data_IF_277515910458
#
_entry.id   IF_277515910458
#
_cell.length_a   1.000
_cell.length_b   1.000
_cell.length_c   1.000
_cell.angle_alpha   90.00
_cell.angle_beta   90.00
_cell.angle_gamma   90.00
#
_symmetry.space_group_name_H-M   'P 1'
#
loop_
_entity.id
_entity.type
_entity.pdbx_description
1 polymer ?
#
# COMPACT_ATOMS: atom_id res chain seq x y z
N UNK A 1 13.90 -21.93 -11.53
CA UNK A 1 12.69 -21.21 -11.98
C UNK A 1 12.27 -22.26 -13.70
N UNK A 2 13.09 -22.17 -14.53
CA UNK A 2 12.55 -23.25 -15.79
C UNK A 2 11.84 -24.60 -15.28
N UNK A 3 12.65 -25.73 -14.26
CA UNK A 3 11.44 -26.76 -13.75
C UNK A 3 10.07 -26.20 -12.98
N UNK A 4 10.13 -25.04 -12.34
CA UNK A 4 8.48 -24.54 -12.04
C UNK A 4 7.54 -24.27 -13.15
N UNK A 5 8.27 -23.21 -14.18
CA UNK A 5 7.43 -22.65 -15.33
C UNK A 5 7.03 -23.89 -16.03
N UNK A 6 8.13 -24.88 -16.23
CA UNK A 6 7.72 -25.66 -17.01
C UNK A 6 6.33 -26.82 -16.51
N UNK A 7 6.75 -27.01 -15.37
CA UNK A 7 5.43 -27.54 -14.42
C UNK A 7 3.83 -26.82 -14.13
N UNK A 8 3.92 -25.21 -15.18
CA UNK A 8 2.98 -25.02 -15.16
C UNK A 8 2.68 -23.54 -14.19
N UNK A 9 4.09 -23.67 -13.54
CA UNK A 9 3.63 -22.03 -12.24
C UNK A 9 3.74 -21.19 -13.03
N UNK A 10 2.69 -20.01 -12.78
CA UNK A 10 2.40 -18.37 -13.18
C UNK A 10 2.47 -17.82 -12.84
N UNK A 11 2.97 -17.62 -11.17
CA UNK A 11 2.85 -16.68 -10.63
C UNK A 11 4.12 -16.97 -9.01
N UNK A 12 4.95 -16.58 -9.38
CA UNK A 12 5.95 -16.57 -8.73
C UNK A 12 6.37 -15.20 -7.56
N UNK A 13 6.16 -15.77 -6.07
CA UNK A 13 7.07 -14.98 -5.35
C UNK A 13 8.22 -15.02 -4.56
N UNK A 14 9.31 -14.24 -4.69
CA UNK A 14 10.62 -14.72 -3.70
C UNK A 14 10.43 -14.10 -2.26
N UNK A 15 10.94 -14.89 -1.67
CA UNK A 15 11.21 -15.08 -0.54
C UNK A 15 12.84 -14.37 0.11
N UNK A 16 12.95 -13.65 -1.10
CA UNK A 16 14.41 -13.34 -1.20
C UNK A 16 13.84 -12.01 -0.48
N UNK A 17 15.10 -11.52 0.62
CA UNK A 17 14.81 -9.72 0.78
C UNK A 17 15.65 -9.02 0.18
N UNK A 18 16.31 -9.43 -0.74
CA UNK A 18 17.79 -8.49 -1.27
C UNK A 18 18.17 -9.27 -2.65
N UNK A 19 16.75 -8.74 -3.29
CA UNK A 19 16.93 -9.33 -4.14
C UNK A 19 17.90 -8.58 -5.46
N UNK A 20 17.24 -7.33 -5.32
CA UNK A 20 18.19 -6.20 -6.11
C UNK A 20 19.88 -5.46 -5.56
N UNK A 21 20.34 -6.57 -4.48
CA UNK A 21 21.67 -6.02 -4.58
C UNK A 21 23.13 -7.10 -4.93
N UNK A 22 22.67 -7.59 -5.72
CA UNK A 22 22.99 -8.87 -6.82
C UNK A 22 22.64 -8.49 -8.17
N UNK A 23 23.16 -7.54 -8.58
CA UNK A 23 23.01 -6.56 -9.59
C UNK A 23 22.63 -8.16 -11.46
N UNK A 24 23.95 -8.97 -11.45
CA UNK A 24 23.99 -9.79 -12.57
C UNK A 24 23.03 -10.99 -12.08
N UNK A 25 23.00 -11.32 -10.97
CA UNK A 25 21.60 -12.37 -10.51
C UNK A 25 20.12 -11.46 -10.68
N UNK A 26 20.18 -10.73 -10.00
CA UNK A 26 18.74 -9.69 -10.59
C UNK A 26 18.24 -9.67 -11.83
N UNK A 27 19.24 -9.35 -12.70
CA UNK A 27 19.02 -8.93 -13.86
C UNK A 27 18.64 -10.61 -14.80
N UNK A 28 19.71 -11.70 -14.21
CA UNK A 28 18.92 -12.99 -15.10
C UNK A 28 18.20 -13.61 -14.46
N UNK A 29 18.02 -13.22 -13.46
CA UNK A 29 16.39 -13.90 -12.87
C UNK A 29 14.98 -12.67 -13.90
N UNK A 30 15.14 -11.53 -13.91
CA UNK A 30 14.39 -10.60 -14.75
C UNK A 30 14.48 -10.95 -16.26
N UNK A 31 15.59 -11.06 -16.87
CA UNK A 31 15.24 -11.74 -18.41
C UNK A 31 14.87 -12.99 -18.21
N UNK A 32 15.13 -13.82 -17.50
CA UNK A 32 14.25 -15.00 -17.35
C UNK A 32 12.63 -14.84 -17.83
N UNK A 33 12.14 -13.93 -17.07
CA UNK A 33 10.68 -13.82 -17.32
C UNK A 33 10.71 -12.91 -18.49
N UNK A 34 11.41 -12.02 -18.51
CA UNK A 34 10.95 -11.28 -19.92
C UNK A 34 11.14 -11.79 -21.33
N UNK A 35 12.30 -13.06 -20.93
CA UNK A 35 12.23 -14.55 -21.93
C UNK A 35 10.70 -14.98 -22.30
N UNK A 36 10.12 -15.54 -21.10
CA UNK A 36 8.58 -16.04 -21.23
C UNK A 36 6.99 -15.32 -21.61
N UNK A 37 7.80 -14.16 -20.89
CA UNK A 37 6.40 -13.28 -21.47
C UNK A 37 6.49 -13.01 -22.77
N UNK A 38 7.88 -12.90 -23.55
CA UNK A 38 8.02 -12.44 -24.85
C UNK A 38 7.62 -13.70 -25.54
N UNK A 39 7.57 -14.97 -25.05
CA UNK A 39 7.58 -16.35 -26.05
C UNK A 39 5.84 -16.80 -25.63
N UNK A 40 5.42 -15.71 -25.20
CA UNK A 40 4.16 -16.31 -24.68
C UNK A 40 3.10 -15.37 -24.36
N UNK A 41 2.92 -14.02 -25.02
CA UNK A 41 2.51 -12.82 -24.74
C UNK A 41 1.16 -13.04 -24.00
N UNK A 42 -0.06 -13.72 -24.15
CA UNK A 42 -1.13 -14.17 -23.49
C UNK A 42 -0.87 -14.76 -22.39
N UNK A 43 -0.15 -15.80 -22.04
CA UNK A 43 -0.09 -16.11 -21.27
C UNK A 43 0.18 -15.65 -19.74
N UNK A 44 -0.78 -15.18 -18.92
CA UNK A 44 -0.46 -14.49 -17.75
C UNK A 44 0.93 -14.89 -16.51
N UNK A 45 2.13 -14.13 -16.92
CA UNK A 45 2.77 -14.60 -16.25
C UNK A 45 3.44 -13.51 -14.69
N UNK A 46 3.61 -13.75 -13.67
CA UNK A 46 3.52 -12.62 -12.79
C UNK A 46 4.90 -12.92 -11.62
N UNK A 47 5.55 -12.04 -11.19
CA UNK A 47 6.75 -12.37 -10.69
C UNK A 47 6.52 -10.84 -8.94
N UNK A 48 6.92 -11.26 -8.40
CA UNK A 48 7.06 -10.69 -7.39
C UNK A 48 8.32 -10.28 -6.63
N UNK A 49 8.73 -9.56 -5.96
CA UNK A 49 10.09 -9.62 -5.03
C UNK A 49 9.96 -8.57 -4.36
N UNK A 50 10.98 -8.57 -3.23
CA UNK A 50 11.48 -7.90 -1.65
C UNK A 50 12.69 -6.97 -2.64
N UNK A 51 12.37 -5.62 -2.36
CA UNK A 51 12.97 -4.90 -3.01
C UNK A 51 14.11 -4.07 -1.99
N UNK A 52 15.26 -3.73 -1.85
CA UNK A 52 15.83 -2.77 -1.07
C UNK A 52 15.72 -0.95 -1.60
N UNK A 53 14.74 -0.44 -0.98
CA UNK A 53 14.51 0.60 -1.38
C UNK A 53 15.73 1.81 -2.31
N UNK A 54 17.20 1.96 -1.82
CA UNK A 54 18.03 2.90 -2.31
C UNK A 54 19.26 2.58 -2.85
N UNK A 55 19.04 1.00 -3.34
CA UNK A 55 19.27 0.52 -3.91
C UNK A 55 18.90 -0.14 -5.38
N UNK A 56 19.43 0.61 -6.57
CA UNK A 56 18.81 -0.01 -7.90
C UNK A 56 19.27 0.37 -8.95
N UNK A 57 20.53 -0.48 -9.23
CA UNK A 57 21.51 -0.18 -10.23
C UNK A 57 20.92 -0.21 -11.88
N UNK A 58 21.19 0.38 -12.64
CA UNK A 58 20.93 0.83 -14.26
C UNK A 58 20.68 -0.72 -15.03
N UNK A 59 21.21 -1.42 -14.38
CA UNK A 59 21.22 -2.65 -15.03
C UNK A 59 19.52 -3.59 -14.90
N UNK A 60 19.55 -3.17 -13.44
CA UNK A 60 18.25 -3.71 -13.23
C UNK A 60 16.90 -2.92 -13.76
N UNK A 61 17.09 -1.41 -13.79
CA UNK A 61 16.23 -0.50 -14.51
C UNK A 61 16.27 -1.26 -15.87
N UNK A 62 16.87 -0.73 -16.67
CA UNK A 62 16.74 -1.49 -18.11
C UNK A 62 16.02 -2.66 -18.22
N UNK A 63 15.87 -3.68 -17.28
CA UNK A 63 14.92 -4.70 -17.26
C UNK A 63 13.78 -4.60 -16.92
N UNK A 64 13.60 -3.75 -15.87
CA UNK A 64 12.12 -3.69 -15.24
C UNK A 64 11.23 -2.68 -16.01
N UNK A 65 12.23 -1.65 -17.36
CA UNK A 65 11.03 -1.05 -17.67
C UNK A 65 10.83 -2.11 -19.04
N UNK A 66 10.94 -3.14 -19.07
CA UNK A 66 10.55 -3.88 -20.04
C UNK A 66 9.58 -4.43 -20.35
N UNK A 67 8.45 -4.98 -18.57
CA UNK A 67 7.57 -5.61 -18.20
C UNK A 67 6.37 -4.69 -18.84
N UNK A 68 5.69 -5.78 -18.96
CA UNK A 68 4.10 -5.06 -19.66
C UNK A 68 3.16 -5.15 -18.16
N UNK A 69 2.60 -4.20 -17.90
CA UNK A 69 1.49 -4.17 -17.07
C UNK A 69 0.81 -5.22 -16.14
N UNK A 70 1.05 -5.22 -14.95
CA UNK A 70 0.33 -6.51 -14.29
C UNK A 70 1.40 -7.87 -14.42
N UNK A 71 2.66 -8.00 -14.70
CA UNK A 71 3.29 -9.01 -14.73
C UNK A 71 4.93 -8.62 -13.29
N UNK A 72 4.59 -7.50 -12.85
CA UNK A 72 5.55 -7.35 -11.82
C UNK A 72 5.55 -6.65 -10.72
N UNK A 73 5.93 -7.10 -9.71
CA UNK A 73 5.28 -6.47 -8.49
C UNK A 73 6.73 -5.76 -7.40
N UNK A 74 6.90 -5.20 -6.47
CA UNK A 74 8.14 -4.73 -5.57
C UNK A 74 7.34 -4.55 -4.43
N UNK A 75 7.79 -5.41 -3.42
CA UNK A 75 7.57 -5.45 -1.74
C UNK A 75 8.12 -4.21 -1.58
N UNK A 76 8.77 -3.04 -0.81
CA UNK A 76 9.58 -2.16 -0.50
C UNK A 76 9.71 -1.91 0.82
N UNK A 77 10.20 -2.22 1.61
CA UNK A 77 9.77 -1.75 3.27
C UNK A 77 10.95 -0.60 3.05
N UNK A 78 10.26 0.38 3.30
CA UNK A 78 10.40 1.64 4.38
C UNK A 78 10.61 1.17 5.41
N UNK A 79 9.49 0.84 6.45
CA UNK A 79 9.38 0.56 7.87
C UNK A 79 9.59 1.88 8.17
N UNK A 80 10.06 3.11 8.57
CA UNK A 80 10.18 4.73 8.94
C UNK A 80 11.42 5.00 8.19
N UNK A 81 10.76 6.53 8.29
CA UNK A 81 11.56 7.76 7.58
C UNK A 81 12.37 8.63 8.87
N UNK A 82 12.10 7.98 9.78
CA UNK A 82 13.17 8.29 11.00
C UNK A 82 14.57 8.42 11.22
N UNK A 83 15.37 8.71 11.12
CA UNK A 83 16.86 7.87 11.02
C UNK A 83 16.94 7.57 12.10
N UNK A 84 16.69 8.31 13.35
CA UNK A 84 17.15 8.08 14.49
C UNK A 84 16.30 6.25 14.84
N UNK A 85 15.05 6.55 14.20
CA UNK A 85 14.67 5.18 14.79
C UNK A 85 15.46 3.95 13.72
N UNK A 86 15.48 4.20 11.99
CA UNK A 86 16.28 3.40 11.55
C UNK A 86 17.31 2.86 12.39
N UNK A 87 18.38 4.01 12.67
CA UNK A 87 19.47 3.44 13.88
C UNK A 87 18.94 2.55 14.59
N UNK A 88 18.16 2.37 15.38
CA UNK A 88 18.03 2.19 16.88
C UNK A 88 17.16 0.46 16.45
N UNK A 89 16.86 -0.08 15.53
CA UNK A 89 16.07 -1.00 14.30
C UNK A 89 17.21 -1.29 13.37
N UNK A 90 19.08 -0.95 13.42
CA UNK A 90 20.18 -1.61 13.12
C UNK A 90 19.32 -1.70 11.34
N UNK A 91 18.85 0.01 10.34
CA UNK A 91 18.35 -0.21 9.43
C UNK A 91 19.41 1.09 9.10
N UNK A 92 20.34 0.77 7.83
CA UNK A 92 21.19 1.55 6.90
C UNK A 92 20.68 1.62 5.95
N UNK A 93 19.80 3.20 6.09
CA UNK A 93 18.95 3.32 4.55
C UNK A 93 19.25 4.69 4.14
N UNK A 94 19.26 4.93 2.67
CA UNK A 94 19.65 6.27 2.21
C UNK A 94 18.49 6.65 1.88
N UNK A 95 17.34 7.85 2.79
CA UNK A 95 16.38 7.57 2.28
C UNK A 95 16.54 9.09 0.79
N UNK A 96 16.89 9.51 0.42
CA UNK A 96 17.30 10.68 -0.89
C UNK A 96 17.16 9.69 -1.90
N UNK A 97 18.27 8.38 -2.01
CA UNK A 97 17.63 7.82 -2.56
C UNK A 97 17.06 6.29 -2.88
N UNK A 98 16.28 6.17 -1.81
CA UNK A 98 14.90 5.16 -2.21
C UNK A 98 14.13 6.88 -2.28
N UNK A 99 13.93 7.86 -2.45
CA UNK A 99 12.81 8.43 -2.99
C UNK A 99 12.96 8.53 -4.45
N UNK A 100 14.45 9.06 -5.06
CA UNK A 100 14.84 8.89 -6.20
C UNK A 100 14.52 7.48 -7.14
N UNK A 101 14.45 6.37 -6.34
CA UNK A 101 14.42 5.33 -6.94
C UNK A 101 12.92 5.23 -6.94
N UNK A 102 12.07 5.11 -5.61
CA UNK A 102 10.78 5.12 -6.16
C UNK A 102 9.59 5.66 -7.20
N UNK A 103 10.34 7.03 -7.57
CA UNK A 103 9.63 8.12 -8.47
C UNK A 103 10.41 7.55 -9.66
N UNK A 104 11.16 6.70 -9.67
CA UNK A 104 11.62 6.59 -11.23
C UNK A 104 10.80 5.42 -11.68
N UNK A 105 10.59 4.46 -9.97
CA UNK A 105 9.73 3.02 -10.75
C UNK A 105 8.38 3.59 -10.38
N UNK A 106 7.78 5.00 -10.22
CA UNK A 106 6.46 5.29 -10.12
C UNK A 106 6.26 5.70 -11.62
N UNK A 107 7.27 6.38 -11.82
CA UNK A 107 7.11 7.42 -13.46
C UNK A 107 7.73 6.57 -15.00
N UNK A 108 8.74 5.65 -14.75
CA UNK A 108 9.31 4.98 -15.85
C UNK A 108 8.81 3.39 -16.11
N UNK A 109 8.08 3.11 -15.18
CA UNK A 109 7.60 1.28 -15.35
C UNK A 109 6.45 1.07 -15.05
N UNK A 110 6.16 -0.02 -15.33
CA UNK A 110 4.65 -0.86 -14.75
C UNK A 110 4.70 -1.77 -13.78
N UNK A 111 5.60 -1.43 -12.95
CA UNK A 111 5.94 -2.56 -12.14
C UNK A 111 4.96 -2.23 -10.94
N UNK A 112 3.98 -2.94 -10.20
CA UNK A 112 3.43 -2.47 -8.88
C UNK A 112 4.43 -2.00 -7.50
N UNK A 113 4.43 -1.05 -7.32
CA UNK A 113 4.52 -0.74 -5.79
C UNK A 113 3.97 -0.56 -4.64
N UNK A 114 4.28 -2.05 -3.95
CA UNK A 114 3.78 -1.86 -2.44
C UNK A 114 5.06 -1.59 -1.24
N UNK A 115 4.23 -0.41 -0.84
CA UNK A 115 5.39 -0.17 0.77
C UNK A 115 5.18 0.07 1.88
N UNK A 116 6.05 -0.75 2.43
CA UNK A 116 5.72 -0.97 4.11
C UNK A 116 5.94 0.25 4.78
N UNK A 117 5.15 0.90 6.09
CA UNK A 117 5.71 1.33 7.09
C UNK A 117 5.23 0.74 8.30
N UNK A 118 5.94 0.56 9.37
CA UNK A 118 5.69 -0.17 10.64
C UNK A 118 5.32 0.93 11.63
N UNK A 119 4.15 1.11 12.48
CA UNK A 119 3.97 2.05 13.60
C UNK A 119 4.18 0.89 14.62
N UNK A 120 4.55 1.58 15.81
CA UNK A 120 5.10 1.39 16.96
C UNK A 120 6.38 0.98 17.33
N UNK A 121 7.33 1.69 16.61
CA UNK A 121 9.15 0.74 16.34
C UNK A 121 9.55 1.76 17.79
N UNK A 122 10.83 1.87 18.55
CA UNK A 122 11.27 2.17 19.23
C UNK A 122 11.61 3.40 19.00
N UNK A 123 11.06 4.53 19.99
CA UNK A 123 11.04 5.81 19.71
C UNK A 123 10.50 6.82 18.54
N UNK A 124 9.50 5.84 17.91
CA UNK A 124 9.11 6.75 17.02
C UNK A 124 7.60 6.85 17.53
N UNK A 125 7.55 8.17 17.34
CA UNK A 125 6.01 8.90 17.78
C UNK A 125 4.80 8.72 16.83
N UNK A 126 3.86 9.33 16.98
CA UNK A 126 2.68 9.39 16.08
C UNK A 126 2.67 10.47 15.26
N UNK A 127 3.37 11.63 15.00
CA UNK A 127 3.50 12.69 13.89
C UNK A 127 4.86 12.35 13.44
N UNK A 128 5.78 11.42 13.83
CA UNK A 128 6.57 11.01 13.32
C UNK A 128 6.07 10.29 12.38
N UNK A 129 5.84 9.29 12.53
CA UNK A 129 4.64 8.45 11.80
C UNK A 129 3.33 9.09 10.61
N UNK A 130 3.45 9.68 11.04
CA UNK A 130 2.10 10.43 10.15
C UNK A 130 2.90 11.81 9.25
N UNK A 131 3.92 11.51 9.33
CA UNK A 131 5.01 12.83 8.40
C UNK A 131 5.60 11.89 7.42
N UNK A 132 6.02 10.48 8.00
CA UNK A 132 6.33 9.59 7.15
C UNK A 132 5.31 8.50 5.98
N UNK A 133 4.16 8.71 6.58
CA UNK A 133 3.30 7.81 5.50
C UNK A 133 2.57 9.24 4.49
N UNK A 134 3.11 10.83 4.79
CA UNK A 134 2.55 11.83 4.17
C UNK A 134 3.69 11.87 2.53
N UNK A 135 4.71 11.53 3.73
CA UNK A 135 6.17 11.32 2.15
C UNK A 135 6.04 10.68 1.50
N UNK A 136 4.91 9.29 1.99
CA UNK A 136 4.80 7.85 0.86
C UNK A 136 3.60 8.55 0.20
N UNK A 137 2.48 9.23 0.77
CA UNK A 137 1.64 9.64 -0.33
C UNK A 137 2.15 10.41 -1.57
N UNK A 138 3.13 11.36 -1.18
CA UNK A 138 3.95 12.21 -2.29
C UNK A 138 4.25 11.14 -2.86
N UNK A 139 4.88 10.23 -2.60
CA UNK A 139 5.40 9.78 -3.92
C UNK A 139 4.67 8.63 -4.88
N UNK A 140 3.87 8.79 -4.11
CA UNK A 140 2.34 7.90 -5.03
C UNK A 140 2.98 6.67 -5.70
N UNK A 141 3.12 5.43 -4.27
CA UNK A 141 2.92 3.82 -4.86
C UNK A 141 1.66 3.45 -4.92
N UNK A 142 1.73 2.33 -5.58
CA UNK A 142 0.32 1.78 -5.86
C UNK A 142 -0.24 1.57 -4.49
N UNK A 143 0.47 1.00 -3.24
CA UNK A 143 0.10 0.37 -1.65
C UNK A 143 0.74 1.21 -1.09
N UNK A 144 0.21 1.40 -0.52
CA UNK A 144 0.96 1.74 1.21
C UNK A 144 0.49 0.75 2.33
N UNK A 145 1.14 -0.04 2.64
CA UNK A 145 1.22 -1.26 3.71
C UNK A 145 1.22 -0.36 5.46
N UNK A 146 0.66 -0.30 6.16
CA UNK A 146 0.79 0.02 7.31
C UNK A 146 0.73 -1.21 8.21
N UNK A 147 1.63 -1.34 8.66
CA UNK A 147 1.84 -2.89 9.92
C UNK A 147 1.70 -2.10 11.50
N UNK A 148 1.58 -2.84 12.13
CA UNK A 148 2.09 -2.88 13.81
C UNK A 148 2.55 -3.69 13.67
N UNK A 149 3.80 -3.39 14.64
CA UNK A 149 5.11 -3.95 15.16
C UNK A 149 4.52 -4.92 15.73
N UNK A 150 5.73 -6.00 14.97
CA UNK A 150 5.50 -7.58 15.67
C UNK A 150 6.68 -8.04 16.34
N UNK A 151 6.49 -8.92 17.71
CA UNK A 151 7.70 -9.26 18.06
C UNK A 151 7.86 -10.47 17.84
N UNK A 152 8.35 -10.62 16.48
CA UNK A 152 8.72 -11.91 16.06
C UNK A 152 9.51 -13.37 16.69
N UNK A 153 9.46 -13.99 17.01
CA UNK A 153 10.44 -15.42 17.38
C UNK A 153 11.74 -14.83 17.02
N UNK A 154 12.93 -14.39 17.63
CA UNK A 154 14.55 -14.58 17.04
C UNK A 154 14.51 -13.00 16.26
N UNK A 155 13.51 -12.50 16.14
CA UNK A 155 13.66 -11.02 16.47
C UNK A 155 14.23 -9.56 17.13
N UNK A 156 15.59 -9.13 16.64
CA UNK A 156 16.61 -8.72 17.35
C UNK A 156 15.39 -7.65 18.47
N UNK A 157 14.35 -7.36 18.18
CA UNK A 157 13.51 -6.04 18.54
C UNK A 157 13.28 -6.27 20.20
N UNK A 158 13.05 -7.08 20.79
CA UNK A 158 13.05 -7.49 22.23
C UNK A 158 13.92 -6.67 22.91
N UNK A 159 14.96 -6.47 21.97
CA UNK A 159 16.28 -5.40 23.49
C UNK A 159 16.16 -4.36 23.82
N UNK A 160 15.21 -3.64 22.67
CA UNK A 160 14.43 -2.48 23.18
C UNK A 160 13.51 -2.04 23.97
N UNK A 161 13.02 -3.30 24.09
CA UNK A 161 11.33 -3.27 25.16
C UNK A 161 11.65 -2.61 26.50
N UNK A 162 12.72 -2.40 27.20
CA UNK A 162 12.69 -2.15 28.36
C UNK A 162 13.00 -1.01 28.10
N UNK A 163 14.00 -0.53 27.45
CA UNK A 163 14.76 1.04 26.95
C UNK A 163 12.95 2.38 26.29
N UNK A 164 12.19 1.60 26.07
CA UNK A 164 11.05 1.97 24.98
C UNK A 164 9.62 1.74 25.72
N UNK A 165 9.98 1.48 27.05
CA UNK A 165 8.57 0.89 27.74
C UNK A 165 7.86 0.18 27.02
N UNK A 166 8.35 -0.66 25.89
CA UNK A 166 7.36 -1.76 25.16
C UNK A 166 7.04 -2.85 25.52
N UNK A 167 5.37 -2.96 25.22
CA UNK A 167 4.32 -3.91 25.65
C UNK A 167 3.91 -4.31 24.17
N UNK A 168 3.83 -6.21 24.80
CA UNK A 168 3.49 -6.69 23.55
C UNK A 168 2.31 -7.73 23.46
N UNK A 169 1.43 -7.82 22.95
CA UNK A 169 0.58 -9.03 23.58
C UNK A 169 1.54 -10.27 23.44
N UNK A 170 0.48 -10.90 24.49
CA UNK A 170 0.99 -12.13 24.76
C UNK A 170 0.73 -13.42 23.47
N UNK A 171 -0.67 -13.27 22.90
CA UNK A 171 -0.75 -14.11 21.74
C UNK A 171 -0.65 -13.34 20.29
N UNK A 172 -0.37 -14.87 19.47
CA UNK A 172 -0.16 -13.93 17.99
C UNK A 172 -1.37 -13.15 17.78
N UNK A 173 -1.06 -12.02 16.83
CA UNK A 173 0.19 -11.96 16.41
C UNK A 173 1.64 -11.43 16.94
N UNK A 174 1.22 -11.38 18.27
CA UNK A 174 2.17 -10.55 19.00
C UNK A 174 2.61 -9.07 18.98
N UNK A 175 1.27 -8.50 18.04
CA UNK A 175 1.75 -7.18 18.14
C UNK A 175 2.07 -5.94 19.32
N UNK A 176 2.86 -4.86 19.04
CA UNK A 176 2.70 -3.76 19.96
C UNK A 176 1.79 -3.02 20.50
N UNK A 177 1.56 -2.92 21.97
CA UNK A 177 0.31 -2.71 22.43
C UNK A 177 0.51 -1.22 22.73
N UNK A 178 1.64 -0.66 23.40
CA UNK A 178 2.36 0.62 23.78
C UNK A 178 3.58 0.49 23.30
N UNK A 179 4.44 1.97 23.64
CA UNK A 179 5.44 1.94 23.88
C UNK A 179 5.66 3.43 24.70
N UNK A 180 7.20 4.00 24.82
CA UNK A 180 7.38 5.51 25.68
C UNK A 180 6.20 6.50 24.47
N UNK A 181 6.73 6.18 23.66
CA UNK A 181 6.37 7.13 22.42
C UNK A 181 4.74 7.74 21.47
N UNK A 182 4.28 6.25 21.75
CA UNK A 182 3.28 5.98 21.13
C UNK A 182 2.57 5.36 21.83
N UNK A 183 1.01 5.86 22.84
CA UNK A 183 0.36 4.83 23.97
C UNK A 183 -0.41 3.83 22.95
N UNK A 184 -1.15 3.22 24.08
CA UNK A 184 -2.44 2.20 23.55
C UNK A 184 -3.34 2.95 22.75
N UNK A 185 -3.83 4.01 22.99
CA UNK A 185 -5.00 4.43 22.09
C UNK A 185 -4.44 4.75 20.54
N UNK A 186 -3.53 5.23 20.83
CA UNK A 186 -2.60 5.33 19.42
C UNK A 186 -2.32 4.35 18.58
N UNK A 187 -2.01 2.99 19.11
CA UNK A 187 -1.53 1.91 18.44
C UNK A 187 -3.06 1.47 17.92
N UNK A 188 -4.12 1.45 18.74
CA UNK A 188 -5.58 1.28 18.40
C UNK A 188 -5.76 1.77 17.06
N UNK A 189 -5.39 3.16 17.44
CA UNK A 189 -6.15 4.44 16.13
C UNK A 189 -4.86 4.07 14.82
N UNK A 190 -4.29 4.06 14.70
CA UNK A 190 -3.06 3.54 13.41
C UNK A 190 -3.40 1.99 13.08
N UNK A 191 -3.72 1.09 13.98
CA UNK A 191 -4.40 -0.21 13.26
C UNK A 191 -5.68 -0.25 12.81
N UNK A 192 -6.84 0.46 13.00
CA UNK A 192 -8.10 1.32 12.52
C UNK A 192 -7.64 2.02 11.61
N UNK A 193 -7.13 3.09 11.15
CA UNK A 193 -6.19 3.43 9.81
C UNK A 193 -5.78 2.68 9.49
N UNK A 194 -5.16 1.59 9.33
CA UNK A 194 -4.35 0.58 8.65
C UNK A 194 -5.34 -0.27 7.90
N UNK A 195 -6.44 -0.48 8.68
CA UNK A 195 -7.71 -1.31 8.06
C UNK A 195 -8.21 -1.02 6.85
N UNK A 196 -8.62 0.86 7.26
CA UNK A 196 -9.89 1.52 6.33
C UNK A 196 -9.11 1.84 5.54
N UNK A 197 -7.27 2.10 5.61
CA UNK A 197 -6.62 2.72 4.42
C UNK A 197 -6.26 1.30 3.18
N UNK A 198 -6.74 0.14 4.09
CA UNK A 198 -6.55 -1.09 2.86
C UNK A 198 -7.76 -0.90 2.48
N UNK A 199 -8.82 -0.57 2.63
CA UNK A 199 -10.32 -0.18 1.85
C UNK A 199 -10.29 1.27 1.11
N UNK A 200 -9.94 1.55 1.66
CA UNK A 200 -10.25 2.86 0.50
C UNK A 200 -8.46 3.45 0.27
N UNK A 201 -7.24 3.82 0.22
CA UNK A 201 -6.33 3.99 -0.71
C UNK A 201 -6.03 2.82 -1.12
N UNK A 202 -5.88 1.52 -0.57
CA UNK A 202 -5.16 0.75 -1.25
C UNK A 202 -5.88 -0.15 -2.34
N UNK A 203 -7.31 -0.09 -2.26
CA UNK A 203 -7.97 -0.82 -2.73
C UNK A 203 -8.40 -0.74 -4.27
N UNK A 204 -7.68 1.03 -4.68
CA UNK A 204 -7.95 1.61 -6.16
C UNK A 204 -9.06 1.58 -6.42
N UNK A 205 -10.03 1.46 -5.73
CA UNK A 205 -11.71 1.87 -5.60
C UNK A 205 -11.61 3.17 -5.79
N UNK A 206 -11.25 3.79 -5.40
CA UNK A 206 -11.63 5.23 -5.56
C UNK A 206 -10.31 6.52 -5.40
N UNK A 207 -10.15 6.20 -6.70
CA UNK A 207 -8.95 6.89 -7.58
C UNK A 207 -9.24 8.42 -7.70
N UNK A 208 -10.32 9.02 -7.92
CA UNK A 208 -11.16 10.36 -8.11
C UNK A 208 -11.49 10.89 -6.56
N UNK A 209 -11.51 10.01 -5.59
CA UNK A 209 -12.27 10.96 -4.56
C UNK A 209 -10.49 10.35 -3.78
N UNK A 210 -9.74 9.76 -3.63
CA UNK A 210 -8.93 9.96 -2.48
C UNK A 210 -8.05 11.08 -2.51
N UNK A 211 -7.66 11.90 -3.50
CA UNK A 211 -6.95 13.08 -3.30
C UNK A 211 -7.41 14.23 -2.65
N UNK A 212 -8.89 14.53 -2.66
CA UNK A 212 -9.92 15.52 -2.27
C UNK A 212 -10.00 14.73 -0.11
N UNK A 213 -10.09 13.47 -0.09
CA UNK A 213 -9.82 12.57 1.00
C UNK A 213 -9.04 13.01 1.83
N UNK A 214 -7.88 12.85 1.23
CA UNK A 214 -6.91 13.50 2.03
C UNK A 214 -6.30 14.89 2.27
N UNK A 215 -6.68 15.50 0.79
CA UNK A 215 -6.34 17.25 1.23
C UNK A 215 -4.61 17.38 1.28
N UNK A 216 -4.02 18.46 1.63
CA UNK A 216 -2.94 19.02 2.35
C UNK A 216 -2.25 18.14 2.99
N UNK A 217 -2.91 17.45 3.97
CA UNK A 217 -2.31 16.65 5.23
C UNK A 217 -3.10 15.55 5.18
N UNK A 218 -2.41 14.28 4.34
CA UNK A 218 -2.82 13.11 4.28
C UNK A 218 -3.12 12.34 5.61
N UNK A 219 -2.07 11.83 6.43
CA UNK A 219 -2.60 10.91 7.32
C UNK A 219 -3.14 11.96 8.37
N UNK A 220 -3.55 13.18 8.70
CA UNK A 220 -4.25 13.70 10.05
C UNK A 220 -5.50 14.10 9.19
N UNK A 221 -5.85 13.64 7.60
CA UNK A 221 -7.42 14.01 7.00
C UNK A 221 -7.71 12.22 7.29
N UNK A 222 -6.94 11.47 7.21
CA UNK A 222 -7.66 10.03 6.85
C UNK A 222 -7.73 9.63 8.38
N UNK A 223 -6.99 9.88 9.31
CA UNK A 223 -7.20 9.30 10.97
C UNK A 223 -8.69 10.27 11.14
N UNK A 224 -8.65 11.49 10.98
CA UNK A 224 -9.95 11.76 11.26
C UNK A 224 -11.22 11.31 10.57
N UNK A 225 -10.84 11.06 8.97
CA UNK A 225 -12.30 10.11 8.51
C UNK A 225 -11.67 8.79 9.14
N UNK A 226 -11.19 7.86 9.77
CA UNK A 226 -10.99 6.64 10.43
C UNK A 226 -11.53 6.73 11.70
N UNK A 227 -11.64 8.04 12.86
CA UNK A 227 -12.01 7.92 13.86
C UNK A 227 -13.76 7.96 13.47
N UNK A 228 -13.59 8.92 12.50
CA UNK A 228 -15.49 9.10 12.46
C UNK A 228 -16.19 8.27 11.93
N UNK A 229 -16.15 7.21 10.66
CA UNK A 229 -16.11 5.99 10.63
C UNK A 229 -16.27 4.84 11.26
N UNK A 230 -15.41 4.83 12.30
CA UNK A 230 -15.20 4.06 13.96
C UNK A 230 -16.65 4.56 15.01
N UNK A 231 -16.79 5.89 14.60
CA UNK A 231 -17.80 6.30 15.94
C UNK A 231 -19.12 5.75 15.01
N UNK A 232 -19.18 5.89 13.53
CA UNK A 232 -20.93 5.33 12.83
C UNK A 232 -20.85 3.82 13.04
N UNK A 233 -19.45 3.16 12.67
CA UNK A 233 -20.12 1.57 12.61
C UNK A 233 -19.71 0.40 13.91
N UNK A 234 -18.77 1.50 14.16
CA UNK A 234 -18.31 -0.07 15.31
C UNK A 234 -17.24 -0.76 15.03
N UNK A 235 -17.02 -1.01 13.75
CA UNK A 235 -16.59 -2.41 12.94
C UNK A 235 -15.56 -1.78 11.84
N UNK A 236 -14.46 -2.44 11.82
CA UNK A 236 -13.25 -2.58 11.20
C UNK A 236 -13.39 -3.82 10.04
N UNK A 237 -14.59 -4.77 10.30
CA UNK A 237 -14.06 -5.82 9.17
C UNK A 237 -15.51 -6.07 8.62
N UNK A 238 -15.70 -6.81 7.72
CA UNK A 238 -17.00 -6.63 7.11
C UNK A 238 -17.91 -5.77 6.46
N UNK A 239 -17.03 -4.39 6.42
CA UNK A 239 -17.24 -2.99 5.52
C UNK A 239 -17.49 -3.80 4.32
N UNK A 240 -18.46 -3.57 3.31
CA UNK A 240 -18.86 -3.61 1.97
C UNK A 240 -18.42 -2.92 1.09
N UNK A 241 -18.23 -2.42 0.08
CA UNK A 241 -17.48 -1.48 -0.79
C UNK A 241 -18.85 -0.27 -1.13
N UNK A 242 -20.11 -0.75 -0.73
CA UNK A 242 -20.79 -0.12 -0.33
C UNK A 242 -21.21 1.10 0.59
N UNK A 243 -20.84 0.59 1.56
CA UNK A 243 -21.19 1.01 2.66
C UNK A 243 -19.91 2.01 3.22
N UNK A 244 -18.77 1.87 2.44
CA UNK A 244 -17.52 2.30 2.02
C UNK A 244 -17.67 3.54 1.21
N UNK A 245 -18.44 3.52 0.28
CA UNK A 245 -18.51 4.73 -0.79
C UNK A 245 -19.69 5.54 -0.05
N UNK A 246 -20.49 5.27 0.67
CA UNK A 246 -21.83 5.75 1.31
C UNK A 246 -21.19 6.69 2.50
N UNK A 247 -19.98 5.77 3.03
CA UNK A 247 -19.49 6.81 4.23
C UNK A 247 -18.41 8.07 3.69
N UNK A 248 -17.69 7.77 2.18
CA UNK A 248 -17.02 8.19 1.99
C UNK A 248 -17.78 9.51 1.30
N UNK A 249 -18.93 9.37 1.08
CA UNK A 249 -19.84 10.62 0.38
C UNK A 249 -20.75 11.60 1.78
N UNK A 250 -20.89 10.85 2.82
CA UNK A 250 -21.34 11.18 4.10
C UNK A 250 -20.07 12.21 4.85
N UNK A 251 -19.07 11.75 5.04
CA UNK A 251 -18.03 12.15 5.45
C UNK A 251 -17.70 13.59 4.28
N UNK A 252 -17.96 13.70 2.69
CA UNK A 252 -17.72 14.69 1.98
C UNK A 252 -18.91 15.84 2.41
N UNK A 253 -19.67 15.62 2.37
CA UNK A 253 -20.95 16.14 3.04
C UNK A 253 -20.83 16.67 4.19
N UNK A 254 -20.64 16.02 5.39
CA UNK A 254 -20.82 16.52 6.98
C UNK A 254 -20.08 17.29 7.35
N UNK A 255 -18.51 16.54 6.52
CA UNK A 255 -17.35 17.10 7.46
C UNK A 255 -16.33 18.31 6.90
N UNK A 256 -16.69 17.79 4.89
CA UNK A 256 -15.80 18.73 4.08
C UNK A 256 -17.00 20.06 3.75
N UNK A 257 -17.99 19.79 3.73
CA UNK A 257 -19.26 21.06 3.61
C UNK A 257 -19.30 20.55 1.71
N UNK A 258 -19.11 20.04 1.30
CA UNK A 258 -19.17 19.65 -0.44
C UNK A 258 -21.03 19.57 -0.36
N UNK A 259 -20.81 20.00 -1.84
CA UNK A 259 -22.46 20.14 -2.44
C UNK A 259 -22.97 18.86 -2.28
N UNK A 260 -24.18 17.87 -2.17
CA UNK A 260 -24.41 16.50 -2.03
C UNK A 260 -24.13 15.89 -3.52
N UNK A 261 -24.79 16.96 -4.73
CA UNK A 261 -24.01 16.49 -6.00
C UNK A 261 -23.41 16.07 -6.57
N UNK A 262 -21.83 16.85 -6.11
CA UNK A 262 -20.75 16.44 -6.25
C UNK A 262 -20.04 15.59 -5.38
N UNK A 263 -20.36 15.27 -4.04
CA UNK A 263 -19.83 14.11 -3.03
C UNK A 263 -20.82 12.98 -3.60
N UNK A 264 -21.12 13.11 -4.67
CA UNK A 264 -22.29 12.10 -5.18
C UNK A 264 -21.27 11.34 -6.67
N UNK A 265 -21.13 12.36 -6.97
CA UNK A 265 -20.56 12.51 -8.72
C UNK A 265 -19.31 11.74 -8.75
N UNK A 266 -18.31 11.90 -8.12
CA UNK A 266 -16.74 11.57 -8.11
C UNK A 266 -16.92 10.38 -7.55
N UNK A 267 -17.90 10.09 -5.83
CA UNK A 267 -17.44 8.24 -5.45
C UNK A 267 -18.27 7.49 -6.59
N UNK A 268 -19.69 7.88 -6.79
CA UNK A 268 -20.23 7.44 -8.25
C UNK A 268 -19.69 6.88 -9.22
N UNK A 269 -18.52 7.42 -10.21
CA UNK A 269 -17.76 7.28 -10.80
C UNK A 269 -16.77 6.24 -10.30
N UNK A 270 -16.66 6.56 -9.50
CA UNK A 270 -15.03 5.44 -8.94
C UNK A 270 -15.35 3.78 -8.57
N UNK A 271 -17.19 4.32 -7.65
CA UNK A 271 -17.58 2.88 -7.47
C UNK A 271 -17.71 1.78 -8.69
N UNK A 272 -18.88 2.40 -9.51
CA UNK A 272 -18.81 1.94 -11.36
C UNK A 272 -17.64 1.39 -11.76
N UNK A 273 -16.39 2.01 -11.68
CA UNK A 273 -15.28 1.70 -12.23
C UNK A 273 -14.90 0.37 -11.45
N UNK A 274 -14.86 0.69 -10.04
CA UNK A 274 -14.24 -0.34 -9.31
C UNK A 274 -14.90 -1.91 -9.41
N UNK A 275 -15.72 -2.16 -10.77
CA UNK A 275 -16.57 -3.19 -10.46
C UNK A 275 -17.17 -3.88 -9.54
N UNK A 276 -17.22 -3.35 -8.08
CA UNK A 276 -17.75 -3.81 -6.76
C UNK A 276 -19.40 -3.94 -6.84
N UNK A 277 -19.57 -5.06 -6.30
CA UNK A 277 -21.12 -5.52 -6.35
C UNK A 277 -21.72 -4.87 -5.23
N UNK A 278 -23.11 -4.95 -5.29
CA UNK A 278 -23.96 -3.56 -4.50
C UNK A 278 -24.26 -2.69 -4.67
N UNK A 279 -25.14 -1.50 -4.33
CA UNK A 279 -25.43 -0.62 -4.86
C UNK A 279 -26.29 0.49 -3.94
N UNK A 280 -24.97 1.47 -3.42
CA UNK A 280 -25.14 2.64 -3.22
C UNK A 280 -26.55 3.10 -3.22
N UNK A 281 -27.34 4.00 -1.87
CA UNK A 281 -28.37 4.43 -1.97
C UNK A 281 -28.06 5.24 -3.18
N UNK A 282 -27.62 6.51 -2.96
CA UNK A 282 -27.41 7.60 -3.86
C UNK A 282 -27.06 7.44 -5.01
N UNK A 283 -26.51 5.97 -6.19
CA UNK A 283 -26.94 6.00 -7.02
C UNK A 283 -27.77 5.55 -7.59
N UNK A 284 -28.17 5.87 -8.57
CA UNK A 284 -29.47 5.66 -9.86
C UNK A 284 -29.73 4.39 -10.05
N UNK A 285 -30.69 4.14 -10.02
CA UNK A 285 -30.62 2.57 -10.61
C UNK A 285 -30.66 2.27 -12.02
N UNK A 286 -29.57 1.35 -12.03
CA UNK A 286 -28.94 0.93 -13.69
C UNK A 286 -27.55 1.49 -13.82
N UNK A 287 -26.93 2.15 -12.77
CA UNK A 287 -25.33 2.96 -12.99
C UNK A 287 -24.49 1.31 -12.32
N UNK A 288 -25.21 0.45 -11.82
CA UNK A 288 -24.48 -0.55 -11.23
C UNK A 288 -23.55 -1.51 -12.32
N UNK A 289 -22.61 -1.52 -11.94
CA UNK A 289 -21.39 -2.42 -13.31
C UNK A 289 -22.02 -3.96 -13.47
N UNK A 290 -22.33 -3.87 -14.68
CA UNK A 290 -22.91 -5.15 -15.52
C UNK A 290 -21.81 -6.55 -15.12
N UNK A 291 -22.71 -7.32 -15.14
CA UNK A 291 -22.06 -9.08 -15.06
C UNK A 291 -20.52 -9.53 -15.63
N UNK A 292 -19.77 -8.14 -15.72
CA UNK A 292 -18.39 -8.54 -15.46
C UNK A 292 -17.73 -8.70 -14.16
N UNK A 293 -16.88 -9.46 -14.31
CA UNK A 293 -16.02 -10.53 -12.84
C UNK A 293 -15.12 -9.09 -12.64
N UNK A 294 -15.09 -8.73 -11.15
CA UNK A 294 -14.82 -7.43 -10.52
C UNK A 294 -13.13 -7.66 -10.80
N UNK A 295 -12.90 -6.39 -11.29
CA UNK A 295 -10.98 -6.33 -11.59
C UNK A 295 -10.06 -6.56 -10.33
N UNK A 296 -9.06 -7.24 -10.25
CA UNK A 296 -8.06 -7.67 -9.29
C UNK A 296 -7.51 -6.19 -8.59
N UNK A 297 -7.33 -6.20 -7.59
CA UNK A 297 -6.35 -5.11 -7.02
C UNK A 297 -5.57 -4.22 -7.89
N UNK A 298 -4.64 -5.04 -8.81
CA UNK A 298 -3.68 -4.97 -9.16
C UNK A 298 -4.12 -3.82 -11.06
N UNK A 299 -5.31 -4.73 -11.05
CA UNK A 299 -5.80 -3.78 -12.42
C UNK A 299 -6.53 -2.89 -12.02
N UNK A 300 -7.10 -2.78 -11.51
CA UNK A 300 -7.91 -1.62 -10.65
C UNK A 300 -6.88 0.14 -10.64
N UNK A 301 -5.53 -0.39 -10.19
CA UNK A 301 -4.44 0.66 -10.27
C UNK A 301 -3.96 0.23 -11.80
N UNK A 302 -3.67 -0.03 -12.34
CA UNK A 302 -3.44 0.00 -13.82
C UNK A 302 -4.48 1.19 -14.56
N UNK A 303 -5.68 0.45 -14.42
CA UNK A 303 -6.63 1.06 -14.99
C UNK A 303 -6.68 2.65 -14.85
N UNK A 304 -6.67 2.95 -13.16
CA UNK A 304 -6.90 4.34 -12.71
C UNK A 304 -6.06 5.58 -12.90
N UNK A 305 -4.66 4.84 -13.47
CA UNK A 305 -3.61 5.84 -13.48
C UNK A 305 -3.10 6.15 -15.34
N UNK A 306 -4.51 5.92 -15.97
CA UNK A 306 -4.41 6.68 -17.53
C UNK A 306 -5.02 7.75 -17.39
N UNK A 307 -4.50 8.35 -16.77
CA UNK A 307 -4.47 9.85 -17.52
C UNK A 307 -3.91 9.88 -18.79
N UNK A 308 -4.21 10.78 -19.50
CA UNK A 308 -2.66 11.08 -20.96
C UNK A 308 -1.98 11.52 -20.49
N UNK A 309 -0.76 11.50 -20.77
CA UNK A 309 -0.11 12.44 -20.57
C UNK A 309 0.07 13.55 -21.90
N UNK A 310 0.21 14.85 -20.91
CA UNK A 310 0.58 15.54 -21.43
C UNK A 310 1.88 16.03 -21.46
#
# INVERSE_FOLDING_TARGET
LASLHARGARRFRFVDRTFNLKAATGRAILEFFLERIAAAPDEPLFAHFELVPDHLPDALKEAIVRFPPGALQFEIGIQTWNPEVQARISRRQDDARAEVNLRWLREHTHAHLHVDLIAGLPGEDLASFGAGFDRLVALRPHEIQVGILKRLRGAPIARHARAFAMRFAERAPYEVLETSTMSADEIVRVARFARYWDLVGNSGRFPRTLPTLLGPAPFARFMAFSDWLWARTGATHRLAAETIAEALRAWRVEVDGAPEAEAAAAIAADYADSGARGHPAFMARGLAGGDRAAPTRQVRHVTGTMHPRR
#
